data_IF_907288469693
#
_entry.id   IF_907288469693
#
_cell.length_a   1.000
_cell.length_b   1.000
_cell.length_c   1.000
_cell.angle_alpha   90.00
_cell.angle_beta   90.00
_cell.angle_gamma   90.00
#
_symmetry.space_group_name_H-M   'P 1'
#
loop_
_entity.id
_entity.type
_entity.pdbx_description
1 polymer ?
#
# COMPACT_ATOMS: atom_id res chain seq x y z
N UNK A 1 3.88 17.37 -34.69
CA UNK A 1 4.00 18.62 -33.74
C UNK A 1 4.07 17.20 -32.34
N UNK A 2 4.77 17.67 -31.06
CA UNK A 2 4.69 17.13 -29.83
C UNK A 2 3.77 18.13 -28.93
N UNK A 3 2.83 17.59 -28.87
CA UNK A 3 2.25 18.74 -28.18
C UNK A 3 2.46 18.96 -26.60
N UNK A 4 2.11 20.18 -26.34
CA UNK A 4 3.03 20.56 -25.32
C UNK A 4 1.79 21.03 -24.27
N UNK A 5 1.96 20.65 -22.66
CA UNK A 5 1.29 20.76 -21.80
C UNK A 5 1.77 21.70 -20.44
N UNK A 6 1.35 22.50 -19.79
CA UNK A 6 1.55 23.02 -19.15
C UNK A 6 1.68 22.24 -17.75
N UNK A 7 2.41 22.94 -16.70
CA UNK A 7 2.79 21.87 -15.03
C UNK A 7 1.61 21.74 -14.51
N UNK A 8 0.27 22.60 -14.73
CA UNK A 8 -0.80 22.74 -13.59
C UNK A 8 -1.84 21.32 -14.62
N UNK A 9 -1.94 21.62 -15.87
CA UNK A 9 -2.18 20.41 -16.61
C UNK A 9 -1.85 18.93 -16.54
N UNK A 10 -0.47 19.21 -16.33
CA UNK A 10 0.33 17.80 -16.00
C UNK A 10 -0.45 16.98 -14.34
N UNK A 11 -0.48 18.22 -13.82
CA UNK A 11 -0.60 18.20 -11.87
C UNK A 11 -2.40 17.19 -12.34
N UNK A 12 -2.98 18.31 -12.91
CA UNK A 12 -4.72 18.08 -12.81
C UNK A 12 -4.73 16.37 -13.82
N UNK A 13 -4.40 16.15 -14.59
CA UNK A 13 -3.98 15.11 -15.45
C UNK A 13 -3.64 13.67 -14.24
N UNK A 14 -2.55 13.88 -13.68
CA UNK A 14 -1.57 12.72 -12.79
C UNK A 14 -3.07 12.44 -11.38
N UNK A 15 -3.29 13.81 -10.80
CA UNK A 15 -4.64 14.20 -9.80
C UNK A 15 -5.84 13.09 -10.34
N UNK A 16 -6.44 13.35 -11.26
CA UNK A 16 -7.64 13.15 -12.00
C UNK A 16 -7.26 11.16 -12.32
N UNK A 17 -5.99 10.83 -12.99
CA UNK A 17 -5.98 9.42 -12.88
C UNK A 17 -5.62 9.01 -11.75
N UNK A 18 -5.22 9.38 -10.95
CA UNK A 18 -4.97 8.73 -9.43
C UNK A 18 -6.35 9.08 -8.41
N UNK A 19 -7.15 8.73 -9.14
CA UNK A 19 -8.79 8.87 -8.39
C UNK A 19 -9.31 9.90 -7.96
N UNK A 20 -8.81 11.69 -7.97
CA UNK A 20 -9.33 12.54 -7.18
C UNK A 20 -9.99 13.49 -7.97
N UNK A 21 -10.36 13.07 -9.34
CA UNK A 21 -11.27 13.65 -10.11
C UNK A 21 -12.92 13.67 -9.68
N UNK A 22 -12.84 13.20 -8.33
CA UNK A 22 -14.57 13.13 -8.38
C UNK A 22 -15.07 13.06 -6.58
N UNK A 23 -15.95 13.75 -6.35
CA UNK A 23 -16.22 13.83 -4.78
C UNK A 23 -16.29 12.55 -4.01
N UNK A 24 -15.88 11.97 -3.39
CA UNK A 24 -16.15 10.87 -1.91
C UNK A 24 -17.49 10.44 -2.43
N UNK A 25 -17.44 9.46 -2.60
CA UNK A 25 -19.04 8.81 -2.08
C UNK A 25 -19.51 8.84 -0.98
N UNK A 26 -20.89 9.14 -1.16
CA UNK A 26 -21.69 9.43 0.53
C UNK A 26 -21.57 8.00 0.94
N UNK A 27 -21.48 7.15 0.53
CA UNK A 27 -22.33 5.55 1.03
C UNK A 27 -21.04 4.55 -0.04
N UNK A 28 -20.02 4.43 0.32
CA UNK A 28 -18.91 3.79 -0.07
C UNK A 28 -19.07 2.32 -0.05
N UNK A 29 -19.28 1.69 -1.27
CA UNK A 29 -19.69 0.09 -1.25
C UNK A 29 -18.57 -0.78 -2.36
N UNK A 30 -18.67 -2.21 -2.35
CA UNK A 30 -17.67 -3.18 -2.73
C UNK A 30 -17.32 -2.39 -4.30
N UNK A 31 -18.27 -1.88 -4.86
CA UNK A 31 -18.11 -1.29 -6.43
C UNK A 31 -17.17 0.05 -6.24
N UNK A 32 -17.69 0.96 -5.72
CA UNK A 32 -16.58 1.69 -5.18
C UNK A 32 -15.35 1.05 -4.61
N UNK A 33 -14.94 0.84 -3.56
CA UNK A 33 -13.60 -0.24 -3.80
C UNK A 33 -12.97 -0.66 -4.78
N UNK A 34 -13.53 -1.65 -5.62
CA UNK A 34 -13.02 -2.38 -6.94
C UNK A 34 -12.51 -1.14 -7.78
N UNK A 35 -13.40 -0.19 -7.87
CA UNK A 35 -13.36 0.41 -9.34
C UNK A 35 -12.21 1.61 -8.47
N UNK A 36 -11.90 1.80 -7.86
CA UNK A 36 -10.09 2.80 -6.82
C UNK A 36 -9.16 1.74 -7.17
N UNK A 37 -8.82 0.06 -6.96
CA UNK A 37 -7.89 -0.84 -7.15
C UNK A 37 -8.01 -1.08 -9.11
N UNK A 38 -9.18 -1.09 -9.55
CA UNK A 38 -8.81 -1.57 -10.87
C UNK A 38 -8.07 0.05 -11.63
N UNK A 39 -8.47 1.58 -11.21
CA UNK A 39 -8.03 2.34 -11.76
C UNK A 39 -6.50 2.22 -11.42
N UNK A 40 -6.10 2.52 -10.60
CA UNK A 40 -4.82 2.58 -9.88
C UNK A 40 -3.91 0.68 -10.36
N UNK A 41 -4.48 0.05 -10.50
CA UNK A 41 -3.90 -0.87 -11.30
C UNK A 41 -3.21 -2.07 -9.82
N UNK A 42 -3.03 -1.54 -8.88
CA UNK A 42 -2.58 -1.81 -7.95
C UNK A 42 -2.33 -1.37 -6.50
N UNK A 43 -2.50 -2.47 -5.05
CA UNK A 43 -2.69 -0.99 -4.02
C UNK A 43 -1.25 -1.54 -2.91
N UNK A 44 0.17 -0.73 -2.85
CA UNK A 44 1.05 -1.80 -2.06
C UNK A 44 0.13 -1.71 -1.03
N UNK A 45 0.11 -3.12 -0.49
CA UNK A 45 0.84 -3.44 1.18
C UNK A 45 2.18 -3.34 1.73
N UNK A 46 1.63 -1.89 3.05
CA UNK A 46 2.63 -2.20 4.08
C UNK A 46 1.76 -2.22 5.21
N UNK A 47 2.48 -2.64 6.23
CA UNK A 47 2.13 -3.02 7.58
C UNK A 47 2.60 -2.24 8.88
N UNK A 48 3.32 -0.93 8.69
CA UNK A 48 3.66 -0.36 8.97
C UNK A 48 2.60 0.10 10.11
N UNK A 49 1.85 -0.13 10.88
CA UNK A 49 1.02 -0.03 11.82
C UNK A 49 1.03 1.50 12.89
N UNK A 50 1.63 2.37 12.30
CA UNK A 50 1.31 3.73 13.51
C UNK A 50 0.07 4.47 13.12
N UNK A 51 -0.72 4.17 12.25
CA UNK A 51 -2.18 4.65 12.07
C UNK A 51 -2.89 3.16 11.53
N UNK A 52 -2.91 2.50 10.66
CA UNK A 52 -3.57 1.29 10.39
C UNK A 52 -3.03 0.99 9.40
N UNK A 53 -2.72 -0.63 8.74
CA UNK A 53 -2.37 -0.87 7.51
C UNK A 53 -2.27 0.19 6.09
N UNK A 54 -1.24 0.32 5.61
CA UNK A 54 -1.24 1.49 4.78
C UNK A 54 -2.32 1.60 3.41
N UNK A 55 -2.40 0.22 3.22
CA UNK A 55 -3.00 -0.38 1.79
C UNK A 55 -4.86 0.38 2.29
N UNK A 56 -5.44 0.23 3.43
CA UNK A 56 -6.71 0.77 4.05
C UNK A 56 -6.54 2.28 3.64
N UNK A 57 -5.74 2.99 3.26
CA UNK A 57 -5.77 4.77 3.95
C UNK A 57 -5.55 4.81 2.52
N UNK A 58 -5.19 4.16 1.21
CA UNK A 58 -4.83 4.35 -0.45
C UNK A 58 -6.42 4.36 -0.41
N UNK A 59 -7.28 3.45 0.18
CA UNK A 59 -8.85 3.54 -0.30
C UNK A 59 -9.57 4.90 0.27
N UNK A 60 -9.42 4.93 1.55
CA UNK A 60 -9.96 6.08 2.07
C UNK A 60 -9.47 7.97 1.79
N UNK A 61 -8.46 7.68 1.39
CA UNK A 61 -8.47 8.99 0.68
C UNK A 61 -8.99 9.76 -0.49
N UNK A 62 -9.71 8.22 -0.99
CA UNK A 62 -10.35 8.15 -2.36
C UNK A 62 -11.95 8.04 -2.29
N UNK A 63 -11.98 7.18 -1.41
CA UNK A 63 -13.58 7.04 -0.87
C UNK A 63 -13.91 7.54 0.63
N UNK A 64 -13.13 8.23 1.16
CA UNK A 64 -13.33 8.31 3.17
C UNK A 64 -13.82 7.59 3.98
N UNK A 65 -14.85 7.65 4.49
CA UNK A 65 -14.87 6.61 5.90
C UNK A 65 -15.37 5.31 4.90
N UNK A 66 -14.63 4.07 4.78
CA UNK A 66 -15.55 2.71 4.28
C UNK A 66 -15.43 2.02 5.08
N UNK A 67 -15.98 0.52 5.17
CA UNK A 67 -15.83 -0.48 6.03
C UNK A 67 -14.79 -1.24 5.24
N UNK A 68 -13.68 -1.14 6.14
CA UNK A 68 -12.78 -2.29 5.63
C UNK A 68 -12.97 -3.62 5.48
N UNK A 69 -13.66 -4.26 5.69
CA UNK A 69 -13.82 -5.47 5.46
C UNK A 69 -14.20 -5.73 4.08
N UNK A 70 -14.67 -4.46 3.17
CA UNK A 70 -15.15 -4.49 1.80
C UNK A 70 -13.82 -4.96 1.00
N UNK A 71 -12.22 -4.59 1.54
CA UNK A 71 -11.18 -4.68 0.87
C UNK A 71 -10.98 -6.20 0.91
N UNK A 72 -10.74 -6.91 2.84
CA UNK A 72 -10.72 -8.11 2.56
C UNK A 72 -12.14 -8.63 2.14
N UNK A 73 -13.05 -8.65 1.62
CA UNK A 73 -13.49 -9.57 0.91
C UNK A 73 -13.51 -9.30 -0.35
N UNK A 74 -12.78 -8.61 -1.12
CA UNK A 74 -12.96 -8.39 -2.76
C UNK A 74 -11.70 -9.18 -2.84
N UNK A 75 -10.78 -9.37 -1.67
CA UNK A 75 -9.36 -10.41 -2.02
C UNK A 75 -9.37 -11.68 -1.65
N UNK A 76 -9.69 -11.76 -0.05
CA UNK A 76 -10.21 -13.58 0.60
C UNK A 76 -11.11 -13.59 0.42
N UNK A 77 -12.73 -13.50 -0.49
CA UNK A 77 -13.50 -14.03 -0.26
C UNK A 77 -13.97 -14.39 -1.96
N UNK A 78 -14.40 -13.06 -2.55
CA UNK A 78 -14.26 -12.82 -3.92
C UNK A 78 -13.27 -13.67 -4.75
N UNK A 79 -11.91 -13.14 -4.33
CA UNK A 79 -10.80 -13.20 -5.39
C UNK A 79 -11.12 -12.60 -6.22
N UNK A 80 -11.40 -11.45 -6.51
CA UNK A 80 -11.26 -10.29 -7.62
C UNK A 80 -9.41 -9.74 -7.79
N UNK A 81 -9.13 -10.17 -6.62
CA UNK A 81 -7.72 -9.37 -6.00
C UNK A 81 -6.88 -10.19 -5.31
N UNK A 82 -5.62 -10.35 -5.45
CA UNK A 82 -4.87 -11.11 -4.44
C UNK A 82 -3.48 -10.27 -4.52
N UNK A 83 -2.89 -11.09 -3.52
CA UNK A 83 -1.69 -10.27 -3.29
C UNK A 83 -0.70 -11.08 -3.86
N UNK A 84 0.28 -9.79 -4.22
CA UNK A 84 1.71 -10.40 -5.47
C UNK A 84 2.42 -9.16 -4.96
N UNK A 85 3.96 -9.72 -5.59
CA UNK A 85 5.36 -8.82 -5.66
C UNK A 85 5.11 -8.24 -6.70
N UNK A 86 4.52 -7.44 -6.75
CA UNK A 86 4.38 -5.68 -7.76
C UNK A 86 5.35 -4.99 -7.65
N UNK A 87 4.87 -3.82 -7.35
CA UNK A 87 5.55 -2.76 -7.02
C UNK A 87 6.05 -2.63 -5.89
N UNK A 88 5.76 -3.56 -4.66
CA UNK A 88 6.55 -3.82 -3.47
C UNK A 88 5.39 -4.95 -3.15
N UNK A 89 5.10 -5.81 -2.05
CA UNK A 89 4.21 -6.70 -1.52
C UNK A 89 2.72 -6.07 -2.18
N UNK A 90 1.93 -6.12 -3.27
CA UNK A 90 0.42 -5.32 -3.61
C UNK A 90 -0.57 -6.19 -3.65
N UNK A 91 -1.92 -5.62 -3.41
CA UNK A 91 -2.76 -6.28 -4.37
C UNK A 91 -3.23 -5.42 -5.77
N UNK A 92 -3.52 -7.02 -6.25
CA UNK A 92 -3.25 -6.34 -7.46
C UNK A 92 -4.94 -7.09 -8.43
N UNK A 93 -5.21 -6.60 -9.21
CA UNK A 93 -5.96 -7.39 -10.24
C UNK A 93 -6.13 -8.67 -10.08
N UNK A 94 -6.64 -10.05 -9.89
CA UNK A 94 -6.54 -11.24 -10.53
C UNK A 94 -5.36 -11.95 -11.66
N UNK A 95 -6.54 -10.98 -12.42
CA UNK A 95 -6.30 -11.04 -13.97
C UNK A 95 -5.40 -10.59 -14.24
N UNK A 96 -4.38 -9.85 -13.25
CA UNK A 96 -2.60 -9.29 -13.46
C UNK A 96 -1.49 -10.26 -13.34
N UNK A 97 -1.91 -11.31 -12.82
CA UNK A 97 -1.08 -12.54 -11.57
C UNK A 97 -0.19 -13.13 -13.27
N UNK A 98 -1.23 -13.69 -14.67
CA UNK A 98 0.08 -14.13 -15.55
C UNK A 98 0.45 -13.20 -15.60
N UNK A 99 0.86 -12.08 -15.91
CA UNK A 99 1.51 -11.08 -16.23
C UNK A 99 3.11 -11.08 -15.33
N UNK A 100 2.78 -11.20 -13.90
CA UNK A 100 4.02 -11.33 -13.29
C UNK A 100 5.05 -12.42 -13.26
N UNK A 101 4.49 -13.45 -13.90
CA UNK A 101 4.93 -14.91 -14.31
C UNK A 101 5.96 -15.31 -14.30
N UNK A 102 6.88 -14.46 -15.80
CA UNK A 102 8.40 -13.91 -16.06
C UNK A 102 8.96 -13.86 -14.34
N UNK A 103 8.90 -12.61 -13.94
CA UNK A 103 9.38 -12.62 -12.54
C UNK A 103 9.14 -13.28 -11.54
N UNK A 104 8.29 -13.76 -11.67
CA UNK A 104 8.14 -15.07 -10.39
C UNK A 104 9.41 -16.43 -11.19
N UNK A 105 9.17 -16.48 -12.23
CA UNK A 105 10.04 -17.66 -12.92
C UNK A 105 11.74 -17.11 -13.13
N UNK A 106 11.95 -16.13 -13.23
CA UNK A 106 13.43 -15.57 -12.96
C UNK A 106 13.50 -15.31 -11.20
N UNK A 107 12.77 -16.05 -10.04
CA UNK A 107 12.89 -15.83 -8.46
C UNK A 107 13.37 -13.89 -8.69
N UNK A 108 12.99 -13.10 -9.87
CA UNK A 108 13.10 -11.75 -9.44
C UNK A 108 12.05 -11.00 -8.79
N UNK A 109 11.16 -11.87 -8.25
CA UNK A 109 10.16 -10.85 -7.14
C UNK A 109 10.40 -10.29 -6.17
N UNK A 110 11.67 -10.82 -5.01
CA UNK A 110 12.34 -9.78 -4.40
C UNK A 110 13.63 -11.13 -3.97
N UNK A 111 15.06 -10.47 -4.72
CA UNK A 111 16.17 -10.83 -4.36
C UNK A 111 16.73 -10.64 -2.98
N UNK A 112 16.20 -11.16 -2.09
CA UNK A 112 16.50 -11.42 -0.28
C UNK A 112 17.19 -12.27 0.11
N UNK A 113 17.62 -12.96 -0.45
CA UNK A 113 18.39 -14.06 0.02
C UNK A 113 18.02 -15.31 0.33
N UNK A 114 16.95 -15.52 -0.41
CA UNK A 114 15.61 -16.69 -0.24
C UNK A 114 16.54 -17.84 -1.31
N UNK A 115 16.71 -17.39 -2.32
CA UNK A 115 18.13 -18.95 -2.91
C UNK A 115 18.57 -19.96 -2.16
N UNK A 116 19.75 -18.98 -1.36
CA UNK A 116 20.18 -19.51 -0.41
C UNK A 116 19.45 -20.06 0.81
N UNK A 117 18.59 -20.21 1.21
CA UNK A 117 17.86 -20.88 1.77
C UNK A 117 16.98 -21.95 1.49
N UNK A 118 16.50 -21.63 0.39
CA UNK A 118 15.90 -22.50 -0.32
C UNK A 118 17.09 -24.11 -0.73
N UNK A 119 18.53 -23.70 -1.15
CA UNK A 119 19.37 -24.63 -1.48
C UNK A 119 20.28 -25.26 0.14
N UNK A 120 20.39 -24.43 0.58
CA UNK A 120 21.25 -24.86 1.97
C UNK A 120 20.03 -26.07 2.67
N UNK A 121 18.79 -26.09 2.56
CA UNK A 121 17.78 -26.87 3.14
C UNK A 121 17.01 -27.55 2.17
N UNK A 122 16.87 -28.04 0.82
CA UNK A 122 16.14 -28.49 0.18
C UNK A 122 15.54 -29.55 0.57
N UNK A 123 15.87 -31.00 0.90
CA UNK A 123 14.97 -31.70 1.68
C UNK A 123 14.01 -31.07 2.62
N UNK A 124 14.20 -30.36 3.20
CA UNK A 124 13.47 -29.49 4.05
C UNK A 124 12.31 -28.52 3.62
N UNK A 125 12.77 -27.76 2.80
CA UNK A 125 12.12 -26.66 1.93
C UNK A 125 10.80 -27.51 1.05
N UNK A 126 10.95 -29.03 0.43
CA UNK A 126 10.14 -29.94 0.19
C UNK A 126 9.20 -30.10 0.77
N UNK A 127 9.47 -30.28 2.18
CA UNK A 127 8.69 -30.61 2.68
C UNK A 127 7.55 -30.12 3.46
N UNK A 128 7.78 -28.45 3.24
CA UNK A 128 7.17 -27.32 3.39
C UNK A 128 5.59 -27.20 2.61
N UNK A 129 6.22 -27.33 1.00
CA UNK A 129 5.23 -27.44 0.41
C UNK A 129 4.09 -28.81 0.37
N UNK A 130 4.66 -29.76 0.85
CA UNK A 130 3.97 -31.08 0.64
C UNK A 130 3.03 -31.19 2.20
N UNK A 131 3.49 -29.82 3.28
CA UNK A 131 2.33 -29.96 4.23
C UNK A 131 1.68 -29.09 3.78
N UNK A 132 1.64 -27.82 2.95
CA UNK A 132 0.90 -27.00 2.73
C UNK A 132 0.08 -27.73 1.54
N UNK A 133 0.16 -28.46 1.02
CA UNK A 133 -0.51 -29.34 -0.16
C UNK A 133 -1.67 -30.54 0.72
N UNK A 134 -0.72 -31.18 1.89
CA UNK A 134 -1.64 -32.15 3.07
C UNK A 134 -2.50 -31.53 3.41
N UNK A 135 -2.31 -30.08 4.46
CA UNK A 135 -3.13 -29.41 5.17
C UNK A 135 -3.69 -27.97 4.94
N UNK A 136 -3.47 -27.94 4.09
CA UNK A 136 -4.04 -26.79 3.25
C UNK A 136 -3.46 -25.34 3.85
N UNK A 137 -4.28 -24.09 3.66
CA UNK A 137 -3.63 -22.78 4.33
C UNK A 137 -2.99 -22.91 5.71
N UNK A 138 -1.73 -22.29 5.61
CA UNK A 138 -1.09 -22.67 7.06
C UNK A 138 -0.05 -21.09 6.87
N UNK A 139 -0.17 -21.28 8.43
CA UNK A 139 0.48 -19.89 8.53
C UNK A 139 2.29 -20.54 9.20
N UNK A 140 3.34 -19.19 8.87
CA UNK A 140 4.67 -19.85 9.23
C UNK A 140 5.05 -20.30 10.37
N UNK A 141 4.23 -19.78 11.69
CA UNK A 141 4.16 -20.16 13.06
C UNK A 141 3.71 -21.79 13.55
N UNK A 142 3.02 -22.50 12.03
CA UNK A 142 1.86 -23.81 12.48
C UNK A 142 3.23 -24.65 11.71
N UNK A 143 4.56 -24.27 11.04
CA UNK A 143 5.80 -25.29 10.80
C UNK A 143 6.61 -25.69 11.51
N UNK A 144 6.30 -26.93 11.85
CA UNK A 144 8.03 -27.44 12.81
C UNK A 144 8.93 -26.99 11.56
N UNK A 145 10.07 -26.67 12.48
CA UNK A 145 11.48 -26.22 12.24
C UNK A 145 12.57 -27.61 12.91
N UNK A 146 13.13 -27.65 11.83
CA UNK A 146 14.48 -28.81 12.22
C UNK A 146 15.51 -28.15 13.01
N UNK A 147 15.41 -27.26 14.04
CA UNK A 147 16.36 -26.25 15.01
C UNK A 147 17.43 -26.12 14.03
N UNK A 148 17.32 -25.31 12.60
CA UNK A 148 18.21 -23.96 12.68
C UNK A 148 17.84 -23.16 12.79
N UNK A 149 18.88 -22.49 13.39
CA UNK A 149 19.00 -20.98 14.03
C UNK A 149 18.67 -20.26 13.18
N UNK A 150 18.38 -18.84 13.05
CA UNK A 150 18.13 -17.21 12.35
C UNK A 150 19.32 -16.52 11.86
N UNK A 151 20.58 -17.37 12.25
CA UNK A 151 21.61 -16.53 11.83
C UNK A 151 21.98 -16.84 9.84
N UNK A 152 21.56 -17.03 9.56
CA UNK A 152 21.73 -17.43 7.96
C UNK A 152 20.76 -15.79 7.67
N UNK A 153 19.94 -15.35 7.95
CA UNK A 153 19.46 -13.86 7.46
C UNK A 153 19.92 -12.76 8.25
N UNK A 154 21.58 -11.99 7.43
CA UNK A 154 21.37 -10.52 7.53
C UNK A 154 20.15 -9.42 7.26
N UNK A 155 18.93 -9.85 7.48
CA UNK A 155 17.60 -9.23 7.30
C UNK A 155 16.88 -8.97 8.90
N UNK A 156 16.84 -8.09 9.36
CA UNK A 156 15.69 -8.08 10.39
C UNK A 156 14.52 -8.69 10.54
N UNK A 157 14.16 -8.79 8.75
CA UNK A 157 12.54 -8.32 8.18
C UNK A 157 12.37 -10.46 8.20
N UNK A 158 13.25 -11.49 8.54
CA UNK A 158 13.13 -12.59 8.59
C UNK A 158 13.66 -13.05 9.21
N UNK A 159 13.09 -13.22 10.81
CA UNK A 159 13.84 -14.14 11.94
C UNK A 159 13.27 -15.55 11.88
N UNK A 160 12.15 -16.23 10.78
CA UNK A 160 11.76 -17.36 10.88
C UNK A 160 11.95 -18.05 9.74
N UNK A 161 12.53 -19.22 9.62
CA UNK A 161 13.16 -19.90 8.20
C UNK A 161 12.31 -20.57 7.39
N UNK A 162 10.86 -21.27 8.22
CA UNK A 162 9.58 -21.18 7.70
C UNK A 162 8.96 -20.15 7.14
N UNK A 163 8.99 -18.98 7.93
CA UNK A 163 8.28 -18.08 6.82
C UNK A 163 8.97 -17.32 5.54
N UNK A 164 10.69 -17.60 5.69
CA UNK A 164 11.30 -17.64 4.11
C UNK A 164 11.16 -18.21 3.33
N UNK A 165 10.93 -19.51 3.63
CA UNK A 165 10.62 -20.43 2.71
C UNK A 165 8.74 -20.56 1.94
N UNK A 166 8.40 -20.12 3.06
CA UNK A 166 6.53 -19.86 2.21
C UNK A 166 6.58 -18.17 1.65
N UNK A 167 7.56 -17.74 1.69
CA UNK A 167 7.95 -16.07 0.86
C UNK A 167 8.51 -16.30 -0.40
N UNK A 168 9.59 -17.71 -0.31
CA UNK A 168 10.03 -17.83 -1.37
C UNK A 168 8.90 -18.52 -2.45
N UNK A 169 8.26 -19.02 -2.40
CA UNK A 169 7.37 -19.93 -3.02
C UNK A 169 6.06 -19.55 -2.92
N UNK A 170 5.44 -18.04 -2.22
CA UNK A 170 5.20 -17.48 -2.61
C UNK A 170 5.24 -16.10 -3.83
N UNK A 171 6.72 -15.53 -3.55
CA UNK A 171 7.76 -15.50 -4.96
C UNK A 171 7.95 -16.30 -6.21
N UNK A 172 7.84 -17.26 -6.25
CA UNK A 172 7.79 -18.01 -7.17
C UNK A 172 6.80 -18.41 -7.99
N UNK A 173 5.70 -17.90 -6.53
CA UNK A 173 3.91 -18.44 -7.54
C UNK A 173 3.52 -19.62 -7.39
N UNK A 174 4.14 -20.45 -6.43
CA UNK A 174 3.47 -21.91 -6.18
C UNK A 174 2.76 -21.81 -4.95
N UNK A 175 2.84 -20.64 -4.12
CA UNK A 175 1.79 -20.61 -3.48
C UNK A 175 1.35 -18.83 -3.31
N UNK A 176 0.12 -18.74 -3.02
CA UNK A 176 -0.70 -17.51 -3.01
C UNK A 176 -1.04 -17.52 -1.50
N UNK A 177 -1.48 -16.19 -1.40
CA UNK A 177 -2.29 -15.57 0.35
C UNK A 177 -3.73 -16.52 0.00
N UNK A 178 -4.17 -17.02 1.01
CA UNK A 178 -5.62 -17.34 1.01
C UNK A 178 -6.18 -16.52 2.09
N UNK A 179 -5.64 -15.84 2.57
CA UNK A 179 -6.16 -15.30 3.81
C UNK A 179 -5.70 -14.71 4.70
N UNK A 180 -5.95 -13.53 5.66
CA UNK A 180 -5.11 -13.24 6.58
C UNK A 180 -5.60 -13.40 7.98
N UNK A 181 -4.93 -12.98 9.37
CA UNK A 181 -5.18 -12.99 10.47
C UNK A 181 -5.62 -11.74 10.77
N UNK A 182 -6.03 -11.45 12.19
CA UNK A 182 -6.35 -9.84 12.59
C UNK A 182 -5.19 -9.41 12.74
N UNK A 183 -4.27 -10.20 13.09
CA UNK A 183 -2.87 -9.44 13.13
C UNK A 183 -2.18 -9.58 12.10
N UNK A 184 -2.74 -9.46 11.09
CA UNK A 184 -2.21 -9.62 9.47
C UNK A 184 -1.40 -10.67 9.21
N UNK A 185 -0.67 -11.76 9.97
CA UNK A 185 -0.41 -12.93 9.45
C UNK A 185 -0.95 -13.58 8.43
N UNK A 186 0.00 -14.15 7.66
CA UNK A 186 -0.71 -14.79 6.06
C UNK A 186 -0.70 -16.31 6.13
N UNK A 187 -2.17 -16.38 5.79
CA UNK A 187 -2.40 -17.62 5.59
C UNK A 187 -1.98 -18.15 3.93
N UNK A 188 -0.45 -19.24 3.68
CA UNK A 188 -0.13 -19.59 2.59
C UNK A 188 -0.94 -20.70 2.28
N UNK A 189 -1.53 -20.98 0.84
CA UNK A 189 -2.37 -21.88 0.12
C UNK A 189 -1.14 -22.28 -1.03
N UNK A 190 -1.62 -23.11 -2.04
CA UNK A 190 -1.11 -24.17 -3.13
C UNK A 190 -2.00 -22.74 -3.83
N UNK A 191 -1.09 -21.86 -5.04
CA UNK A 191 -1.24 -21.44 -6.03
C UNK A 191 -2.93 -21.72 -7.13
N UNK A 192 -2.51 -23.21 -7.09
CA UNK A 192 -4.16 -23.47 -7.74
C UNK A 192 -5.37 -23.62 -7.24
N UNK A 193 -5.21 -23.07 -5.36
CA UNK A 193 -6.31 -23.46 -4.89
C UNK A 193 -6.69 -22.05 -4.71
N UNK A 194 -6.17 -21.10 -4.90
CA UNK A 194 -6.46 -19.35 -4.60
C UNK A 194 -6.17 -18.91 -5.97
N UNK A 195 -5.99 -18.67 -6.68
CA UNK A 195 -6.01 -18.52 -8.19
C UNK A 195 -7.32 -19.07 -9.09
N UNK A 196 -7.74 -18.14 -9.88
CA UNK A 196 -9.00 -18.96 -10.98
C UNK A 196 -8.05 -19.51 -11.55
N UNK A 197 -8.58 -20.41 -12.09
CA UNK A 197 -8.04 -21.44 -13.25
C UNK A 197 -8.01 -20.92 -14.22
N UNK A 198 -8.89 -19.67 -14.63
CA UNK A 198 -8.60 -19.15 -16.32
C UNK A 198 -7.46 -18.20 -15.89
N UNK A 199 -6.91 -18.02 -15.35
CA UNK A 199 -5.94 -17.10 -14.54
C UNK A 199 -4.80 -17.70 -15.06
N UNK A 200 -4.34 -18.79 -13.88
CA UNK A 200 -3.47 -19.67 -13.95
C UNK A 200 -3.51 -20.48 -15.76
N UNK A 201 -3.95 -20.97 -15.99
CA UNK A 201 -4.21 -21.48 -17.06
C UNK A 201 -3.60 -20.64 -18.33
N UNK A 202 -3.46 -19.24 -18.17
CA UNK A 202 -3.33 -18.17 -19.15
C UNK A 202 -2.07 -17.75 -19.47
N UNK A 203 -1.23 -17.99 -20.33
CA UNK A 203 0.11 -17.57 -20.75
C UNK A 203 0.50 -16.31 -20.97
N UNK A 204 1.25 -15.61 -20.70
CA UNK A 204 1.79 -14.25 -21.41
C UNK A 204 3.16 -14.31 -21.40
N UNK A 205 3.48 -14.23 -22.61
CA UNK A 205 4.80 -14.04 -23.47
C UNK A 205 5.72 -12.52 -21.94
N UNK A 206 7.01 -12.76 -21.58
CA UNK A 206 7.68 -11.28 -21.08
C UNK A 206 7.60 -10.10 -21.88
N UNK A 207 7.47 -10.38 -23.06
CA UNK A 207 7.14 -8.66 -23.85
C UNK A 207 6.02 -8.21 -23.61
N UNK A 208 5.21 -8.69 -24.33
CA UNK A 208 3.81 -8.93 -23.89
C UNK A 208 2.97 -8.48 -22.40
N UNK A 209 3.85 -9.05 -21.57
CA UNK A 209 3.33 -8.59 -20.09
C UNK A 209 4.09 -7.42 -19.61
N UNK A 210 5.18 -7.43 -20.16
CA UNK A 210 5.91 -5.78 -20.05
C UNK A 210 5.00 -4.63 -20.60
N UNK A 211 4.85 -5.26 -21.47
CA UNK A 211 3.76 -4.33 -22.33
C UNK A 211 2.43 -3.49 -21.83
N UNK A 212 1.55 -4.88 -21.27
CA UNK A 212 1.05 -4.63 -20.27
C UNK A 212 0.69 -3.99 -19.08
N UNK A 213 2.03 -4.42 -18.73
CA UNK A 213 2.13 -3.86 -17.26
C UNK A 213 2.37 -1.96 -17.45
N UNK A 214 3.20 -1.77 -18.78
CA UNK A 214 3.80 -0.28 -18.88
C UNK A 214 2.15 0.63 -19.15
N UNK A 215 1.42 -0.05 -20.23
CA UNK A 215 0.31 0.22 -19.98
C UNK A 215 -0.87 0.21 -18.79
N UNK A 216 -0.99 -0.50 -17.95
CA UNK A 216 -1.60 -0.24 -16.87
C UNK A 216 -0.98 0.99 -15.83
N UNK A 217 0.48 0.88 -15.93
CA UNK A 217 1.09 1.76 -15.62
C UNK A 217 0.80 3.30 -16.02
N UNK A 218 0.62 3.58 -17.46
CA UNK A 218 0.42 4.57 -18.03
C UNK A 218 -1.23 5.70 -17.47
N UNK A 219 -1.90 4.24 -17.48
CA UNK A 219 -3.25 4.40 -17.32
C UNK A 219 -3.20 5.17 -15.87
N UNK A 220 -3.19 4.45 -14.92
CA UNK A 220 -2.94 4.65 -13.67
C UNK A 220 -2.51 6.11 -12.97
N UNK A 221 -0.87 6.60 -13.79
CA UNK A 221 -0.48 8.00 -13.42
C UNK A 221 -1.08 8.91 -14.69
N UNK A 222 -1.74 8.48 -15.69
CA UNK A 222 -2.48 9.59 -16.59
C UNK A 222 -0.89 10.18 -17.60
N UNK A 223 0.12 10.89 -16.70
CA UNK A 223 1.25 11.39 -17.52
C UNK A 223 2.08 10.98 -16.74
N UNK A 224 3.58 10.62 -17.10
CA UNK A 224 4.69 9.99 -17.05
C UNK A 224 5.81 10.16 -17.48
N UNK A 225 7.14 10.26 -16.85
CA UNK A 225 8.32 9.75 -17.73
C UNK A 225 8.25 8.39 -17.90
N UNK A 226 9.38 7.79 -18.82
CA UNK A 226 9.69 6.28 -18.73
C UNK A 226 10.01 5.81 -17.34
N UNK A 227 11.05 7.00 -16.57
CA UNK A 227 11.26 6.47 -15.46
C UNK A 227 10.31 6.01 -14.44
N UNK A 228 9.04 6.90 -14.47
CA UNK A 228 7.80 6.42 -13.91
C UNK A 228 6.75 5.84 -14.08
N UNK A 229 6.99 5.24 -15.24
CA UNK A 229 6.23 3.82 -15.86
C UNK A 229 7.22 2.87 -15.44
N UNK A 230 8.53 2.30 -15.29
CA UNK A 230 9.13 1.72 -15.03
C UNK A 230 9.31 1.42 -13.44
N UNK A 231 8.76 2.66 -12.66
CA UNK A 231 8.72 2.42 -11.46
C UNK A 231 7.78 1.54 -10.69
N UNK A 232 6.67 1.94 -11.20
CA UNK A 232 5.41 1.35 -10.89
C UNK A 232 5.00 0.32 -11.00
N UNK A 233 6.05 -0.43 -11.58
CA UNK A 233 5.95 -2.08 -10.96
C UNK A 233 7.20 -2.47 -11.06
N UNK A 234 8.15 -1.70 -10.85
CA UNK A 234 9.94 -1.82 -10.09
C UNK A 234 10.38 -2.68 -11.46
N UNK A 235 10.21 -2.38 -12.42
CA UNK A 235 10.88 -2.63 -13.93
C UNK A 235 12.19 -1.83 -13.80
N UNK A 236 12.84 -2.32 -14.33
CA UNK A 236 14.21 -1.80 -14.71
C UNK A 236 13.68 -0.94 -16.27
N UNK A 237 14.15 0.59 -16.20
CA UNK A 237 13.78 1.58 -16.56
C UNK A 237 14.43 1.08 -18.30
N UNK A 238 15.83 0.47 -19.11
CA UNK A 238 15.88 -0.10 -20.08
C UNK A 238 15.14 -0.93 -20.23
N UNK A 239 14.65 -1.93 -19.74
CA UNK A 239 13.34 -2.79 -20.19
C UNK A 239 11.44 -1.75 -20.49
N UNK A 240 11.74 -0.58 -19.96
CA UNK A 240 10.60 -0.63 -20.51
C UNK A 240 10.52 0.53 -21.51
N UNK A 241 11.64 0.61 -22.25
CA UNK A 241 12.09 1.51 -23.54
C UNK A 241 11.45 0.90 -24.67
N UNK A 242 11.00 -0.37 -24.85
CA UNK A 242 11.07 -1.23 -25.93
C UNK A 242 9.35 -1.35 -25.94
N UNK A 243 8.17 -1.79 -24.61
CA UNK A 243 6.90 -1.56 -24.32
C UNK A 243 6.49 0.13 -24.25
N UNK A 244 7.54 0.69 -23.85
CA UNK A 244 6.59 2.51 -24.11
C UNK A 244 6.99 2.74 -25.88
N UNK A 245 7.81 2.29 -26.72
CA UNK A 245 8.27 2.48 -28.48
C UNK A 245 6.64 2.07 -28.91
N UNK A 246 6.31 0.66 -28.55
CA UNK A 246 5.28 -0.46 -29.41
C UNK A 246 3.77 0.82 -29.05
N UNK A 247 3.49 0.87 -27.61
CA UNK A 247 2.34 1.56 -26.85
C UNK A 247 2.33 3.15 -27.42
N UNK A 248 3.34 3.48 -28.10
CA UNK A 248 3.00 5.16 -28.99
C UNK A 248 3.02 4.26 -30.02
N UNK A 249 3.59 3.32 -30.83
CA UNK A 249 3.11 3.55 -31.99
C UNK A 249 1.74 3.20 -32.10
N UNK A 250 1.09 2.43 -31.46
CA UNK A 250 -0.12 1.91 -31.10
C UNK A 250 -1.44 3.51 -30.73
N UNK A 251 -0.64 4.47 -30.63
CA UNK A 251 -1.61 5.15 -30.09
C UNK A 251 -1.95 5.11 -28.77
N UNK A 252 -1.60 4.37 -27.71
CA UNK A 252 -2.43 3.95 -26.68
C UNK A 252 -1.60 5.19 -25.55
N UNK A 253 -0.28 5.44 -25.63
CA UNK A 253 0.60 6.87 -25.35
C UNK A 253 0.60 7.74 -26.23
N UNK A 254 0.92 9.35 -26.15
CA UNK A 254 1.55 10.21 -26.64
C UNK A 254 2.13 11.03 -26.04
N UNK A 255 3.33 10.87 -27.11
CA UNK A 255 4.45 11.56 -26.55
C UNK A 255 4.11 13.33 -26.79
N UNK A 256 4.79 13.85 -25.50
CA UNK A 256 4.36 15.10 -24.67
C UNK A 256 5.40 15.97 -23.99
N UNK A 257 5.73 17.32 -24.26
CA UNK A 257 6.52 17.66 -23.65
C UNK A 257 5.52 18.74 -22.53
N UNK A 258 6.25 18.38 -21.11
CA UNK A 258 5.84 19.18 -20.01
C UNK A 258 6.59 20.39 -19.65
N UNK A 259 5.95 21.49 -19.54
CA UNK A 259 6.78 22.68 -19.02
C UNK A 259 7.45 22.30 -17.50
N UNK A 260 8.85 22.53 -17.61
CA UNK A 260 9.65 22.77 -16.68
C UNK A 260 10.33 21.34 -16.46
N UNK A 261 9.78 20.31 -17.37
CA UNK A 261 10.49 18.78 -17.13
C UNK A 261 11.37 18.93 -18.58
N UNK A 262 12.60 17.84 -18.40
CA UNK A 262 13.61 17.85 -18.90
C UNK A 262 13.68 16.95 -19.87
N UNK A 263 13.08 16.21 -18.82
CA UNK A 263 12.58 14.35 -19.87
C UNK A 263 11.16 14.34 -21.04
N UNK A 264 11.56 13.94 -21.88
CA UNK A 264 9.81 13.66 -22.53
C UNK A 264 9.01 12.68 -21.17
N UNK A 265 7.62 13.32 -21.27
CA UNK A 265 6.55 12.41 -21.29
C UNK A 265 6.02 12.02 -22.14
N UNK A 266 4.77 10.88 -20.94
CA UNK A 266 4.19 9.93 -21.77
C UNK A 266 2.65 10.20 -21.28
N UNK A 267 1.71 10.74 -22.67
CA UNK A 267 0.29 11.13 -21.46
C UNK A 267 -0.85 9.43 -22.29
N UNK A 268 -1.40 9.34 -21.18
CA UNK A 268 -2.39 8.01 -21.30
C UNK A 268 -3.12 8.30 -22.12
N UNK A 269 -3.75 7.70 -23.38
CA UNK A 269 -4.84 8.01 -24.25
C UNK A 269 -5.90 8.28 -23.61
N UNK A 270 -6.68 9.46 -24.32
CA UNK A 270 -7.86 9.74 -23.54
C UNK A 270 -7.60 10.08 -22.17
N UNK A 271 -6.55 10.53 -21.38
CA UNK A 271 -6.00 11.51 -20.44
C UNK A 271 -6.39 12.88 -20.55
N UNK A 272 -7.06 13.77 -19.71
CA UNK A 272 -7.85 15.17 -19.98
C UNK A 272 -7.79 15.48 -18.48
N UNK A 273 -7.14 17.22 -18.17
CA UNK A 273 -7.13 17.81 -17.25
C UNK A 273 -8.55 17.51 -16.60
N UNK A 274 -8.94 17.41 -15.58
CA UNK A 274 -10.13 17.47 -14.66
C UNK A 274 -10.61 18.70 -14.78
N UNK A 275 -12.14 19.02 -15.26
CA UNK A 275 -12.62 20.52 -15.43
C UNK A 275 -12.66 21.19 -14.14
N UNK A 276 -12.45 20.52 -13.03
CA UNK A 276 -12.55 21.16 -11.42
C UNK A 276 -11.83 19.92 -10.65
N UNK A 277 -10.81 20.27 -9.96
CA UNK A 277 -10.06 19.32 -8.49
C UNK A 277 -10.60 19.92 -7.06
N UNK A 278 -11.60 18.70 -6.48
CA UNK A 278 -12.41 19.31 -5.33
C UNK A 278 -11.69 18.30 -4.11
N UNK A 279 -10.50 18.01 -4.18
CA UNK A 279 -10.10 16.78 -3.74
C UNK A 279 -9.31 17.69 -2.24
N UNK A 280 -9.64 17.29 -1.34
CA UNK A 280 -9.55 17.16 0.28
C UNK A 280 -8.76 16.37 0.75
N UNK A 281 -7.73 15.31 0.69
CA UNK A 281 -7.47 14.40 0.93
C UNK A 281 -5.69 13.70 2.08
N UNK A 282 -5.99 13.34 3.09
CA UNK A 282 -4.50 13.02 3.46
C UNK A 282 -3.61 11.72 2.75
N UNK A 283 -2.89 11.92 2.05
CA UNK A 283 -2.07 10.33 1.11
C UNK A 283 -1.36 9.79 2.13
N UNK A 284 -1.50 8.53 2.22
CA UNK A 284 -0.40 7.82 2.48
C UNK A 284 1.06 7.40 1.74
N UNK A 285 2.35 7.60 2.48
CA UNK A 285 3.37 7.58 1.89
C UNK A 285 3.49 6.67 0.67
N UNK A 286 2.42 5.45 0.94
CA UNK A 286 2.49 4.35 0.10
C UNK A 286 1.36 4.20 -1.55
N UNK A 287 1.04 5.71 -1.39
CA UNK A 287 -0.07 6.03 -2.10
C UNK A 287 0.76 6.14 -3.73
N UNK A 288 -0.07 5.59 -4.75
CA UNK A 288 0.81 5.47 -6.06
C UNK A 288 1.00 6.95 -6.30
N UNK A 289 -0.09 8.16 -6.11
CA UNK A 289 0.55 9.51 -6.44
C UNK A 289 1.96 9.69 -6.30
N UNK A 290 1.82 9.39 -4.81
CA UNK A 290 3.30 10.08 -4.31
C UNK A 290 4.42 9.13 -3.53
N UNK A 291 4.38 7.97 -4.09
CA UNK A 291 5.62 7.19 -3.76
C UNK A 291 7.01 7.58 -4.38
N UNK A 292 6.95 8.03 -5.72
CA UNK A 292 7.96 8.07 -6.20
C UNK A 292 8.74 9.32 -6.52
N UNK A 293 9.41 9.70 -5.67
CA UNK A 293 10.23 10.47 -5.40
C UNK A 293 10.43 12.13 -5.90
N UNK A 294 10.89 11.44 -7.07
CA UNK A 294 11.18 12.10 -8.27
C UNK A 294 9.84 12.78 -9.22
N UNK A 295 9.38 12.19 -9.25
CA UNK A 295 8.22 12.32 -9.92
C UNK A 295 7.01 13.19 -8.60
N UNK A 296 7.07 12.99 -7.47
CA UNK A 296 6.89 14.26 -6.56
C UNK A 296 7.11 15.73 -7.12
N UNK A 297 8.37 15.58 -6.64
CA UNK A 297 9.17 16.35 -7.17
C UNK A 297 8.92 17.77 -7.94
N UNK A 298 8.72 16.41 -9.11
CA UNK A 298 8.61 17.27 -10.64
C UNK A 298 7.47 17.99 -10.65
N UNK A 299 6.20 17.13 -10.23
CA UNK A 299 4.81 17.61 -10.26
C UNK A 299 4.54 18.95 -9.03
N UNK A 300 4.90 18.78 -8.11
CA UNK A 300 3.99 19.39 -6.92
C UNK A 300 5.43 20.09 -6.21
N UNK A 301 6.74 20.16 -7.12
CA UNK A 301 7.67 21.06 -6.15
C UNK A 301 7.98 20.36 -4.42
N UNK A 302 7.61 19.13 -4.60
CA UNK A 302 7.24 18.60 -2.88
C UNK A 302 8.34 17.92 -2.55
N UNK A 303 9.27 18.41 -1.29
CA UNK A 303 10.01 17.18 -0.85
C UNK A 303 9.18 16.12 -0.27
N UNK A 304 9.44 14.70 -0.25
CA UNK A 304 8.75 13.75 0.66
C UNK A 304 9.56 12.65 0.45
N UNK A 305 9.84 12.60 2.50
CA UNK A 305 11.11 11.95 2.60
C UNK A 305 10.04 10.84 3.61
N UNK A 306 9.91 9.49 3.74
CA UNK A 306 9.50 8.20 4.56
C UNK A 306 10.55 8.35 5.27
N UNK A 307 10.38 8.72 6.98
CA UNK A 307 11.74 8.78 7.78
C UNK A 307 11.70 7.99 8.65
N UNK A 308 10.72 6.59 8.57
CA UNK A 308 10.54 5.88 9.55
C UNK A 308 12.00 5.25 10.25
N UNK A 309 12.68 4.71 9.10
CA UNK A 309 13.82 4.07 9.65
C UNK A 309 15.40 4.93 9.62
N UNK A 310 14.60 6.60 9.68
CA UNK A 310 15.76 7.15 10.28
C UNK A 310 15.95 7.51 11.82
N UNK A 311 17.01 7.81 12.06
CA UNK A 311 17.54 7.95 13.81
C UNK A 311 16.51 9.14 13.95
N UNK A 312 16.12 9.18 15.27
CA UNK A 312 14.97 10.26 15.65
C UNK A 312 15.54 11.86 15.61
N UNK A 313 17.22 11.89 15.77
CA UNK A 313 17.90 12.99 15.67
C UNK A 313 17.78 13.77 14.42
N UNK A 314 17.77 12.50 13.42
CA UNK A 314 17.97 12.53 11.69
C UNK A 314 17.07 13.17 10.70
N UNK A 315 15.59 12.76 11.48
CA UNK A 315 14.58 13.16 10.69
C UNK A 315 13.94 14.62 10.95
N UNK A 316 13.74 14.91 9.53
CA UNK A 316 13.21 16.12 9.21
C UNK A 316 11.63 16.99 9.55
N UNK A 317 11.03 16.00 9.30
CA UNK A 317 9.11 15.73 9.12
C UNK A 317 8.74 14.79 10.49
N UNK A 318 8.99 13.67 10.58
CA UNK A 318 8.96 12.99 11.80
C UNK A 318 8.54 11.44 11.39
N UNK A 319 8.01 10.44 11.47
CA UNK A 319 8.12 9.01 11.48
C UNK A 319 7.04 8.43 10.31
N UNK A 320 6.11 9.25 10.26
CA UNK A 320 4.63 8.85 9.35
C UNK A 320 4.16 10.06 9.02
N UNK A 321 4.67 10.48 8.05
CA UNK A 321 4.44 11.72 7.00
C UNK A 321 3.70 11.76 6.39
N UNK A 322 2.29 12.69 6.68
CA UNK A 322 1.20 12.13 5.42
C UNK A 322 1.18 13.50 4.80
N UNK A 323 1.56 13.70 3.43
CA UNK A 323 1.09 14.97 2.78
C UNK A 323 -0.49 15.18 2.56
N UNK A 324 -0.80 16.42 2.59
CA UNK A 324 -2.37 16.93 2.59
C UNK A 324 -2.08 17.39 1.06
N UNK A 325 -3.43 16.54 0.03
CA UNK A 325 -3.64 17.01 -1.07
C UNK A 325 -4.65 17.99 -1.22
N UNK A 326 -5.05 19.11 -1.42
CA UNK A 326 -5.92 20.20 -1.78
C UNK A 326 -6.13 20.93 -3.17
N UNK A 327 -7.02 20.46 -3.70
CA UNK A 327 -7.20 20.79 -5.40
C UNK A 327 -5.78 20.22 -5.85
N UNK A 328 -5.30 21.14 -6.49
CA UNK A 328 -4.26 20.38 -7.54
C UNK A 328 -2.65 21.03 -6.97
N UNK A 329 -2.53 20.92 -5.83
CA UNK A 329 -1.37 21.18 -4.52
C UNK A 329 -1.43 20.08 -3.68
N UNK A 330 -0.34 19.70 -3.19
CA UNK A 330 0.22 19.12 -1.79
C UNK A 330 0.40 20.68 -1.15
N UNK A 331 -0.13 20.74 -0.42
CA UNK A 331 -0.64 22.04 0.19
C UNK A 331 -0.12 22.21 2.13
N UNK A 332 -0.22 20.49 2.54
CA UNK A 332 0.49 20.89 3.94
C UNK A 332 1.61 19.26 4.13
N UNK A 333 1.86 19.08 5.17
CA UNK A 333 2.35 17.66 5.65
C UNK A 333 1.99 17.70 7.23
N UNK A 334 1.89 16.14 7.72
CA UNK A 334 1.49 16.35 9.34
C UNK A 334 2.16 14.74 9.64
N UNK A 335 2.48 14.84 10.84
CA UNK A 335 3.35 13.33 11.62
C UNK A 335 1.94 12.68 12.29
N UNK A 336 1.35 11.85 11.96
CA UNK A 336 0.20 11.29 12.70
C UNK A 336 0.86 10.07 13.48
N UNK A 337 0.48 9.62 14.60
CA UNK A 337 0.08 8.34 15.07
C UNK A 337 -1.58 8.55 16.06
N UNK A 338 -1.64 7.18 16.37
CA UNK A 338 -2.76 6.43 16.81
C UNK A 338 -2.14 6.13 18.12
N UNK A 339 -3.23 6.75 18.89
CA UNK A 339 -2.99 6.79 20.55
C UNK A 339 -4.35 6.05 20.68
N UNK A 340 -4.44 4.58 20.72
CA UNK A 340 -5.59 4.00 20.49
C UNK A 340 -6.59 3.38 22.19
N UNK A 341 -5.24 3.86 23.27
CA UNK A 341 -5.49 3.49 24.71
C UNK A 341 -6.08 4.93 25.28
N UNK A 342 -5.79 6.01 24.76
CA UNK A 342 -6.33 7.22 24.68
C UNK A 342 -7.31 8.20 23.90
N UNK A 343 -7.98 7.10 23.26
CA UNK A 343 -8.75 7.06 21.53
C UNK A 343 -8.28 8.60 21.13
N UNK A 344 -7.13 8.99 20.59
CA UNK A 344 -6.64 10.08 20.16
C UNK A 344 -5.96 10.21 19.01
N UNK A 345 -6.49 10.92 18.09
CA UNK A 345 -4.85 11.01 16.76
C UNK A 345 -4.42 12.06 17.17
N UNK A 346 -3.16 11.93 17.36
CA UNK A 346 -1.93 12.57 18.02
C UNK A 346 -1.63 13.56 16.26
N UNK A 347 -1.67 14.66 16.09
CA UNK A 347 -0.73 15.30 14.97
C UNK A 347 0.27 15.61 15.79
N UNK A 348 1.83 14.87 15.34
CA UNK A 348 2.75 15.15 16.12
C UNK A 348 3.59 16.22 15.98
N UNK A 349 3.45 16.72 14.64
CA UNK A 349 4.33 17.86 13.99
C UNK A 349 3.36 18.31 12.74
N UNK A 350 3.24 19.25 12.53
CA UNK A 350 2.47 20.20 11.17
C UNK A 350 3.49 20.84 10.72
N UNK A 351 3.48 21.17 8.59
CA UNK A 351 4.13 22.15 8.41
C UNK A 351 3.48 22.10 7.16
N UNK A 352 3.33 23.39 6.73
CA UNK A 352 2.61 24.35 5.75
C UNK A 352 3.53 24.45 4.50
N UNK A 353 3.15 24.26 3.11
CA UNK A 353 3.62 24.80 2.18
C UNK A 353 3.45 26.31 1.87
N UNK A 354 4.57 26.93 1.07
CA UNK A 354 4.87 27.82 0.40
C UNK A 354 3.34 28.61 -0.44
N UNK A 355 2.79 30.29 -0.37
CA UNK A 355 2.00 31.00 -0.87
C UNK A 355 0.41 29.76 -0.73
N UNK A 356 0.56 29.39 0.26
CA UNK A 356 -1.46 28.86 0.65
C UNK A 356 -1.80 29.93 1.09
N UNK A 357 -3.28 30.04 1.19
CA UNK A 357 -4.41 30.64 2.14
C UNK A 357 -4.63 29.81 3.39
N UNK A 358 -3.48 30.03 4.50
CA UNK A 358 -3.49 29.52 5.85
C UNK A 358 -5.01 28.88 6.57
N UNK A 359 -5.59 29.99 6.64
CA UNK A 359 -7.03 29.83 7.40
C UNK A 359 -8.14 28.54 6.35
N UNK A 360 -7.98 28.36 5.03
CA UNK A 360 -8.76 27.91 4.58
C UNK A 360 -8.02 26.21 4.52
N UNK A 361 -6.59 26.42 4.35
CA UNK A 361 -6.09 24.82 4.42
C UNK A 361 -6.32 24.19 5.60
N UNK A 362 -6.09 25.00 7.11
CA UNK A 362 -5.91 24.94 8.24
C UNK A 362 -7.71 24.28 8.77
N UNK A 363 -8.61 24.78 8.33
CA UNK A 363 -9.55 24.03 8.38
C UNK A 363 -10.19 23.37 7.34
N UNK A 364 -9.68 23.19 6.16
CA UNK A 364 -9.84 21.64 5.34
C UNK A 364 -9.44 20.67 5.87
N UNK A 365 -7.61 20.69 6.74
CA UNK A 365 -6.99 19.67 7.18
C UNK A 365 -7.61 19.03 8.59
N UNK A 366 -7.64 20.00 9.12
CA UNK A 366 -8.91 19.78 10.60
C UNK A 366 -10.31 19.19 10.07
N UNK A 367 -10.84 19.39 9.38
CA UNK A 367 -12.05 18.73 8.70
C UNK A 367 -11.64 17.48 8.25
N UNK A 368 -10.41 17.14 8.07
CA UNK A 368 -9.87 15.93 7.18
C UNK A 368 -9.39 14.71 8.56
N UNK A 369 -8.82 15.22 9.31
CA UNK A 369 -7.51 14.74 10.64
C UNK A 369 -9.64 13.97 11.17
N UNK A 370 -10.59 14.98 11.55
CA UNK A 370 -11.29 14.42 12.48
C UNK A 370 -12.26 13.33 11.72
N UNK A 371 -12.70 13.14 10.42
CA UNK A 371 -13.03 12.52 9.51
C UNK A 371 -12.07 11.06 9.38
N UNK A 372 -10.64 11.04 9.74
CA UNK A 372 -9.62 9.99 9.56
C UNK A 372 -10.05 9.68 11.36
N UNK A 373 -9.85 10.32 11.79
CA UNK A 373 -9.97 10.00 13.64
C UNK A 373 -11.14 9.17 13.56
N UNK A 374 -12.51 9.83 13.67
CA UNK A 374 -13.37 8.79 12.88
C UNK A 374 -13.68 7.35 13.10
N UNK A 375 -13.09 7.62 11.69
CA UNK A 375 -12.65 6.38 10.58
C UNK A 375 -11.81 5.36 11.14
N UNK A 376 -11.36 5.81 12.51
CA UNK A 376 -9.90 4.64 13.58
C UNK A 376 -10.69 4.70 14.09
N UNK A 377 -11.84 4.76 14.41
CA UNK A 377 -12.31 4.55 15.88
C UNK A 377 -11.88 5.22 17.48
N UNK A 378 -11.07 6.67 16.85
CA UNK A 378 -10.63 7.80 17.68
C UNK A 378 -11.69 9.18 18.19
N UNK A 379 -11.79 9.07 18.84
CA UNK A 379 -12.84 10.32 19.59
C UNK A 379 -12.15 11.58 19.57
N UNK A 380 -10.98 12.02 19.00
CA UNK A 380 -10.30 13.03 19.34
C UNK A 380 -9.24 13.05 18.11
N UNK A 381 -8.84 14.53 17.92
CA UNK A 381 -7.91 14.80 17.59
C UNK A 381 -6.83 15.63 18.18
N UNK A 382 -5.83 15.12 18.47
CA UNK A 382 -4.14 16.38 19.62
C UNK A 382 -3.47 17.06 18.55
N UNK A 383 -2.93 18.23 19.16
CA UNK A 383 -2.41 19.36 17.90
C UNK A 383 -1.08 19.55 18.95
N UNK A 384 0.25 18.69 18.91
CA UNK A 384 1.32 18.95 19.15
C UNK A 384 2.02 20.49 18.71
N UNK A 385 2.98 21.19 19.84
CA UNK A 385 3.26 22.52 19.35
C UNK A 385 4.78 22.75 18.45
N UNK A 386 4.46 21.38 17.37
CA UNK A 386 5.64 20.94 16.68
C UNK A 386 5.25 21.35 15.20
N UNK A 387 6.15 22.41 14.43
CA UNK A 387 6.19 22.67 12.85
C UNK A 387 5.85 23.91 12.79
N UNK A 388 5.62 24.76 11.70
CA UNK A 388 5.40 26.28 11.57
C UNK A 388 3.92 26.17 11.22
N UNK A 389 2.93 24.96 11.42
CA UNK A 389 1.30 25.25 10.87
C UNK A 389 0.76 24.61 11.89
N UNK A 390 1.61 24.19 13.45
CA UNK A 390 0.83 23.96 14.33
C UNK A 390 -0.06 24.45 14.86
N UNK A 391 0.02 26.00 15.43
CA UNK A 391 -0.64 26.57 15.98
C UNK A 391 -1.45 26.94 15.32
N UNK A 392 -2.22 27.59 13.72
CA UNK A 392 -3.35 27.72 13.17
C UNK A 392 -3.91 26.12 13.12
N UNK A 393 -3.35 25.57 13.02
CA UNK A 393 -4.46 23.81 12.65
C UNK A 393 -4.63 23.48 14.07
N UNK A 394 -4.03 23.26 15.29
CA UNK A 394 -4.75 23.50 16.48
C UNK A 394 -5.83 24.24 16.85
N UNK A 395 -6.00 25.72 16.43
CA UNK A 395 -6.83 26.64 16.40
C UNK A 395 -8.19 25.68 15.46
N UNK A 396 -8.33 25.79 14.55
CA UNK A 396 -9.01 24.95 13.69
C UNK A 396 -9.53 23.76 14.16
N UNK A 397 -8.94 23.15 14.63
CA UNK A 397 -8.99 21.77 15.62
C UNK A 397 -9.99 21.68 16.77
N UNK A 398 -9.82 22.68 17.13
CA UNK A 398 -10.67 23.24 18.37
C UNK A 398 -12.01 23.93 18.07
N UNK A 399 -11.96 24.77 16.98
CA UNK A 399 -13.09 25.95 16.57
C UNK A 399 -14.27 25.31 15.87
N UNK A 400 -14.01 24.06 15.44
CA UNK A 400 -15.52 23.04 14.73
C UNK A 400 -16.15 22.36 15.95
N UNK A 401 -17.19 22.33 15.09
CA UNK A 401 -18.26 21.49 16.22
C UNK A 401 -18.25 20.20 15.78
N UNK A 402 -18.45 19.14 16.90
CA UNK A 402 -17.94 17.97 16.56
C UNK A 402 -19.09 17.30 15.77
N UNK A 403 -18.69 16.82 14.54
CA UNK A 403 -19.47 16.22 13.83
C UNK A 403 -19.79 15.08 14.37
N UNK A 404 -21.13 15.07 14.14
CA UNK A 404 -22.16 13.62 15.24
C UNK A 404 -22.09 12.17 14.06
N UNK A 405 -21.06 11.20 15.02
CA UNK A 405 -21.13 9.73 13.80
C UNK A 405 -21.86 9.66 13.42
N UNK A 406 -22.04 9.52 12.37
CA UNK A 406 -22.58 8.68 11.45
C UNK A 406 -22.35 7.46 11.37
N UNK A 407 -22.26 6.74 12.10
CA UNK A 407 -22.27 4.67 12.76
C UNK A 407 -22.78 4.25 10.98
N UNK A 408 -22.78 3.85 10.39
CA UNK A 408 -23.17 3.17 9.68
C UNK A 408 -23.90 1.50 10.34
N UNK A 409 -25.07 1.74 10.73
CA UNK A 409 -25.51 0.77 11.74
C UNK A 409 -25.30 -0.77 11.14
N UNK A 410 -24.69 -1.79 12.40
CA UNK A 410 -24.26 -3.32 12.52
C UNK A 410 -25.20 -3.92 11.06
N UNK A 411 -24.83 -4.55 10.27
CA UNK A 411 -25.06 -5.66 9.48
C UNK A 411 -25.43 -7.08 10.25
N UNK A 412 -27.16 -6.73 9.91
CA UNK A 412 -27.15 -7.89 11.09
C UNK A 412 -26.14 -9.48 11.27
N UNK A 413 -26.29 -9.98 12.08
CA UNK A 413 -25.69 -11.62 12.29
C UNK A 413 -26.60 -12.19 11.64
N UNK A 414 -25.78 -12.82 10.54
CA UNK A 414 -27.00 -14.39 9.95
C UNK A 414 -26.18 -15.60 11.30
N UNK A 415 -27.66 -16.29 11.49
CA UNK A 415 -27.71 -16.85 12.04
C UNK A 415 -27.06 -18.10 12.12
N UNK A 416 -25.75 -18.44 13.41
CA UNK A 416 -24.82 -19.02 13.79
C UNK A 416 -25.31 -21.09 13.77
N UNK A 417 -25.04 -22.03 12.62
CA UNK A 417 -25.69 -23.27 13.08
C UNK A 417 -25.07 -23.58 14.32
N UNK A 418 -25.62 -23.87 15.31
CA UNK A 418 -24.71 -24.44 16.59
C UNK A 418 -24.84 -25.64 16.07
N UNK A 419 -23.53 -26.28 16.20
CA UNK A 419 -23.06 -27.73 16.76
C UNK A 419 -21.39 -27.77 16.31
N UNK A 420 -20.94 -27.74 17.92
CA UNK A 420 -19.19 -28.36 17.98
C UNK A 420 -19.04 -28.09 19.26
N UNK A 421 -18.98 -29.11 20.16
CA UNK A 421 -18.89 -28.79 21.62
C UNK A 421 -17.37 -28.80 22.02
N UNK A 422 -17.06 -27.77 22.82
CA UNK A 422 -15.21 -27.60 22.64
C UNK A 422 -14.47 -28.89 23.54
N UNK A 423 -13.55 -29.07 23.39
CA UNK A 423 -12.73 -29.81 23.98
C UNK A 423 -11.96 -28.83 25.73
N UNK A 424 -11.53 -30.28 25.98
CA UNK A 424 -11.36 -29.65 28.02
C UNK A 424 -10.01 -28.52 28.05
N UNK A 425 -10.19 -27.59 29.07
CA UNK A 425 -9.09 -26.76 29.26
C UNK A 425 -8.15 -27.55 30.32
N UNK A 426 -6.98 -27.22 29.61
CA UNK A 426 -5.42 -27.25 30.39
C UNK A 426 -4.73 -26.29 31.41
N UNK A 427 -4.56 -26.76 32.63
CA UNK A 427 -4.26 -25.66 33.56
C UNK A 427 -3.09 -24.74 33.47
N UNK A 428 -2.40 -23.34 33.46
CA UNK A 428 -1.57 -22.80 33.87
C UNK A 428 -0.40 -23.48 34.56
N UNK A 429 0.88 -24.06 34.18
CA UNK A 429 1.87 -24.22 34.83
C UNK A 429 2.49 -22.88 34.72
N UNK A 430 3.13 -22.40 35.91
CA UNK A 430 3.71 -21.46 36.46
C UNK A 430 5.54 -21.93 36.07
N UNK A 431 6.25 -21.02 35.07
CA UNK A 431 7.30 -20.86 34.99
C UNK A 431 8.25 -19.59 36.05
N UNK A 432 8.92 -19.61 36.42
CA UNK A 432 9.73 -19.48 37.35
C UNK A 432 10.77 -18.32 36.30
N UNK A 433 10.76 -17.23 36.60
CA UNK A 433 12.49 -16.12 36.24
C UNK A 433 13.67 -16.76 36.67
N UNK A 434 14.51 -16.96 35.84
CA UNK A 434 15.75 -16.65 36.79
C UNK A 434 16.28 -14.96 36.90
N UNK A 435 17.04 -15.24 37.63
CA UNK A 435 17.72 -13.51 38.28
C UNK A 435 19.31 -13.82 37.10
N UNK A 436 19.32 -12.25 36.86
CA UNK A 436 20.33 -11.94 36.57
C UNK A 436 21.61 -11.87 37.71
N UNK A 437 22.99 -12.38 37.06
CA UNK A 437 24.44 -12.33 37.78
C UNK A 437 25.17 -12.00 36.90
N UNK A 438 25.69 -10.58 37.09
CA UNK A 438 27.19 -10.24 36.64
C UNK A 438 27.91 -10.71 37.00
N UNK A 439 29.29 -10.72 35.95
CA UNK A 439 30.68 -11.10 35.97
C UNK A 439 31.00 -10.51 35.28
N UNK A 440 32.10 -9.37 35.34
CA UNK A 440 33.09 -8.74 34.51
C UNK A 440 34.31 -9.92 34.57
N UNK A 441 35.19 -9.90 33.53
CA UNK A 441 36.48 -10.45 33.09
C UNK A 441 36.96 -10.58 32.14
N UNK A 442 37.91 -9.89 31.20
CA UNK A 442 38.69 -9.77 30.53
C UNK A 442 38.42 -9.52 29.24
#
# INVERSE_FOLDING_TARGET
MTERLSLAEARSIAIAAAGFDRPRPAKPGLSHARAVIHRLGLIQLDFVNVLLPAHYQVLFSRLGPYHRRLLDHLVYRRREFTEQWAHEASIIPVAMWPLLRHRMAEHRARPWGFDRVMEEHADWVATVLDEVRARGPLEAASIEHPGVTASCFDHAWFRSVPRAVLEAYFGRGLLAIAHRHENMARFYDLAERVIPAEHLARQVDPAGARRELIRIAARALGIATIADLADYFRMFVRDAHRPVAELAAAGEIIPVRVEGWREPAWLAAGAKPAKRLTAAALLSPFDPLIWFRPRIERLFGFEHRFEIFTPAEKRRWGVYVLPFLMGDRLVARVDLKSDRTARRLCVLASWKEDGIHVPVVAEALAAELRTLAAWLDLEKVTVARKGDFARQLAAAVRGAAPCAPNHPTALARAPENESSTPPPSVPPSCIRSPSASRRKDR
#
